data_IF_421877862471
#
_entry.id   IF_421877862471
#
_cell.length_a   1.000
_cell.length_b   1.000
_cell.length_c   1.000
_cell.angle_alpha   90.00
_cell.angle_beta   90.00
_cell.angle_gamma   90.00
#
_symmetry.space_group_name_H-M   'P 1'
#
loop_
_entity.id
_entity.type
_entity.pdbx_description
1 polymer ?
#
# COMPACT_ATOMS: atom_id res chain seq x y z
N UNK A 1 -53.79 48.84 26.28
CA UNK A 1 -52.63 48.31 26.70
C UNK A 1 -52.90 47.75 25.06
N UNK A 2 -52.37 48.75 24.19
CA UNK A 2 -51.23 48.46 23.78
C UNK A 2 -50.21 47.99 22.99
N UNK A 3 -50.58 48.13 21.19
CA UNK A 3 -49.66 48.08 20.80
C UNK A 3 -48.52 47.33 20.31
N UNK A 4 -48.03 47.04 18.82
CA UNK A 4 -48.09 48.22 17.28
C UNK A 4 -47.56 46.74 17.06
N UNK A 5 -48.24 46.45 15.62
CA UNK A 5 -47.81 45.67 14.12
C UNK A 5 -46.76 46.72 14.06
N UNK A 6 -45.45 45.88 14.37
CA UNK A 6 -43.87 46.72 14.45
C UNK A 6 -43.39 46.70 12.68
N UNK A 7 -43.68 47.42 12.26
CA UNK A 7 -42.41 48.26 11.36
C UNK A 7 -42.06 47.19 9.77
N UNK A 8 -42.31 47.82 9.00
CA UNK A 8 -41.56 48.18 8.06
C UNK A 8 -40.00 47.94 7.88
N UNK A 9 -39.51 47.38 7.09
CA UNK A 9 -38.33 48.01 6.27
C UNK A 9 -38.21 47.11 4.21
N UNK A 10 -38.62 47.78 3.50
CA UNK A 10 -37.98 47.36 2.61
C UNK A 10 -36.29 48.25 2.35
N UNK A 11 -35.55 47.53 2.15
CA UNK A 11 -34.36 47.74 1.44
C UNK A 11 -34.15 46.94 0.04
N UNK A 12 -34.42 47.29 -0.86
CA UNK A 12 -33.94 47.11 -1.57
C UNK A 12 -32.66 48.44 -2.67
N UNK A 13 -31.58 48.30 -2.06
CA UNK A 13 -30.61 49.44 -2.74
C UNK A 13 -30.01 48.13 -4.06
N UNK A 14 -30.37 48.97 -5.17
CA UNK A 14 -29.37 49.17 -6.21
C UNK A 14 -27.87 48.78 -6.27
N UNK A 15 -27.30 48.16 -6.43
CA UNK A 15 -25.63 48.28 -6.46
C UNK A 15 -25.84 48.90 -8.46
N UNK A 16 -25.68 50.24 -8.60
CA UNK A 16 -24.75 50.92 -9.78
C UNK A 16 -23.75 50.81 -9.39
N UNK A 17 -22.97 49.97 -9.69
CA UNK A 17 -21.17 50.10 -9.76
C UNK A 17 -20.75 50.09 -11.61
N UNK A 18 -20.65 51.05 -12.02
CA UNK A 18 -20.20 51.17 -13.89
C UNK A 18 -18.97 50.75 -13.61
N UNK A 19 -19.10 50.25 -14.97
CA UNK A 19 -17.65 50.15 -15.99
C UNK A 19 -16.42 49.30 -15.73
N UNK A 20 -16.70 48.60 -16.52
CA UNK A 20 -15.12 47.92 -17.27
C UNK A 20 -14.54 46.26 -16.16
N UNK A 21 -15.52 45.33 -16.57
CA UNK A 21 -14.27 44.06 -17.31
C UNK A 21 -15.70 42.83 -17.42
N UNK A 22 -16.08 42.93 -18.65
CA UNK A 22 -16.27 41.70 -19.42
C UNK A 22 -15.12 41.09 -19.69
N UNK A 23 -14.38 40.25 -18.52
CA UNK A 23 -13.29 39.16 -18.87
C UNK A 23 -14.25 38.06 -17.83
N UNK A 24 -14.85 37.57 -19.34
CA UNK A 24 -16.48 36.38 -19.12
C UNK A 24 -15.72 35.72 -18.45
N UNK A 25 -16.58 34.91 -17.17
CA UNK A 25 -15.92 34.46 -16.31
C UNK A 25 -15.52 32.37 -17.11
N UNK A 26 -14.39 32.39 -17.31
CA UNK A 26 -13.79 31.29 -17.09
C UNK A 26 -13.43 30.73 -15.34
N UNK A 27 -14.87 30.21 -15.30
CA UNK A 27 -15.30 28.89 -14.42
C UNK A 27 -13.78 28.49 -14.68
N UNK A 28 -12.87 28.46 -13.51
CA UNK A 28 -12.02 28.40 -13.31
C UNK A 28 -12.21 26.54 -13.15
N UNK A 29 -12.60 26.04 -14.14
CA UNK A 29 -13.14 24.15 -14.25
C UNK A 29 -11.78 23.63 -13.81
N UNK A 30 -10.46 23.90 -13.94
CA UNK A 30 -9.20 23.33 -13.95
C UNK A 30 -9.52 23.07 -11.81
N UNK A 31 -9.71 24.40 -11.06
CA UNK A 31 -9.49 23.96 -9.86
C UNK A 31 -10.78 23.10 -9.44
N UNK A 32 -12.41 23.32 -9.75
CA UNK A 32 -13.10 22.25 -9.87
C UNK A 32 -12.36 20.52 -10.25
N UNK A 33 -12.13 20.51 -11.01
CA UNK A 33 -11.86 19.09 -11.68
C UNK A 33 -10.55 18.50 -10.77
N UNK A 34 -9.39 19.31 -9.86
CA UNK A 34 -8.73 18.91 -9.12
C UNK A 34 -9.12 18.61 -7.85
N UNK A 35 -9.90 19.11 -7.33
CA UNK A 35 -11.08 19.05 -6.20
C UNK A 35 -12.23 17.43 -6.20
N UNK A 36 -12.17 17.48 -7.52
CA UNK A 36 -12.85 16.12 -7.63
C UNK A 36 -12.25 14.75 -7.57
N UNK A 37 -11.34 15.12 -8.34
CA UNK A 37 -10.00 13.89 -8.45
C UNK A 37 -9.36 13.61 -7.30
N UNK A 38 -9.39 14.54 -6.12
CA UNK A 38 -8.61 14.36 -4.65
C UNK A 38 -9.75 13.84 -3.88
N UNK A 39 -11.43 14.14 -3.86
CA UNK A 39 -12.06 14.09 -3.24
C UNK A 39 -12.66 12.39 -3.85
N UNK A 40 -12.83 11.93 -5.29
CA UNK A 40 -12.78 10.48 -5.31
C UNK A 40 -11.64 9.71 -5.12
N UNK A 41 -9.79 10.31 -5.09
CA UNK A 41 -9.24 9.59 -4.50
C UNK A 41 -9.31 9.07 -2.87
N UNK A 42 -9.66 9.99 -2.43
CA UNK A 42 -10.07 9.91 -0.72
C UNK A 42 -10.96 8.78 -0.71
N UNK A 43 -12.03 9.10 -0.86
CA UNK A 43 -13.34 8.36 -1.36
C UNK A 43 -12.98 6.86 -1.86
N UNK A 44 -12.30 6.40 -2.91
CA UNK A 44 -11.20 5.55 -2.78
C UNK A 44 -10.74 4.66 -1.80
N UNK A 45 -9.67 5.32 -1.19
CA UNK A 45 -8.96 5.12 -0.25
C UNK A 45 -10.11 4.84 1.38
N UNK A 46 -11.16 5.67 1.29
CA UNK A 46 -12.00 5.27 2.36
C UNK A 46 -12.18 3.75 2.01
N UNK A 47 -12.80 3.81 1.10
CA UNK A 47 -13.42 2.40 0.42
C UNK A 47 -12.34 1.07 0.71
N UNK A 48 -11.18 1.73 0.53
CA UNK A 48 -10.08 0.42 0.68
C UNK A 48 -10.09 0.12 2.07
N UNK A 49 -10.15 1.25 2.66
CA UNK A 49 -9.72 0.61 4.15
C UNK A 49 -10.58 -0.07 4.91
N UNK A 50 -12.09 0.52 4.76
CA UNK A 50 -13.47 -0.45 4.97
C UNK A 50 -13.13 -1.70 4.97
N UNK A 51 -13.05 -2.11 3.47
CA UNK A 51 -12.85 -3.52 3.38
C UNK A 51 -11.87 -4.44 3.61
N UNK A 52 -10.29 -3.86 4.06
CA UNK A 52 -9.46 -4.10 4.72
C UNK A 52 -9.58 -4.58 6.33
N UNK A 53 -10.27 -3.24 6.77
CA UNK A 53 -10.63 -3.75 8.40
C UNK A 53 -11.97 -4.80 8.28
N UNK A 54 -12.96 -5.58 7.14
CA UNK A 54 -13.43 -6.29 7.50
C UNK A 54 -12.79 -7.35 7.05
N UNK A 55 -11.70 -7.27 6.47
CA UNK A 55 -10.69 -9.21 6.20
C UNK A 55 -10.01 -9.15 7.24
N UNK A 56 -9.68 -7.90 8.00
CA UNK A 56 -9.11 -7.93 9.25
C UNK A 56 -9.71 -8.44 10.18
N UNK A 57 -10.76 -8.22 10.40
CA UNK A 57 -11.91 -9.11 11.34
C UNK A 57 -12.43 -10.26 11.06
N UNK A 58 -12.14 -10.63 10.41
CA UNK A 58 -12.31 -12.22 9.50
C UNK A 58 -11.30 -13.20 9.81
N UNK A 59 -10.01 -12.48 9.73
CA UNK A 59 -8.64 -12.89 9.71
C UNK A 59 -8.60 -13.71 11.18
N UNK A 60 -7.91 -15.28 11.06
CA UNK A 60 -7.61 -15.77 12.36
C UNK A 60 -6.34 -14.91 13.09
N UNK A 61 -6.22 -15.50 14.68
CA UNK A 61 -5.33 -14.75 15.45
C UNK A 61 -3.95 -15.61 14.78
N UNK A 62 -3.26 -14.81 14.54
CA UNK A 62 -1.65 -14.99 13.90
C UNK A 62 -0.75 -15.42 15.11
N UNK A 63 -1.23 -16.34 16.27
CA UNK A 63 -0.38 -16.97 16.95
C UNK A 63 -1.34 -18.66 16.69
N UNK A 64 -2.69 -18.89 16.32
CA UNK A 64 -3.19 -19.86 15.77
C UNK A 64 -1.95 -20.05 14.01
N UNK A 65 -2.50 -19.41 13.48
CA UNK A 65 -1.76 -19.32 12.33
C UNK A 65 -0.21 -19.49 12.26
N UNK A 66 0.55 -19.05 13.08
CA UNK A 66 2.11 -19.25 13.26
C UNK A 66 1.97 -20.36 13.68
N UNK A 67 0.99 -21.10 14.94
CA UNK A 67 1.46 -22.86 15.52
C UNK A 67 0.89 -23.32 14.28
N UNK A 68 -0.41 -23.45 13.29
CA UNK A 68 -0.43 -24.31 12.32
C UNK A 68 0.79 -24.38 11.27
N UNK A 69 1.31 -22.91 10.97
CA UNK A 69 2.30 -23.31 10.10
C UNK A 69 3.95 -24.08 10.67
N UNK A 70 4.05 -23.65 11.80
CA UNK A 70 5.19 -24.53 12.52
C UNK A 70 4.77 -26.02 12.40
N UNK A 71 3.69 -26.63 12.79
CA UNK A 71 3.45 -27.74 12.64
C UNK A 71 3.28 -29.27 11.38
N UNK A 72 3.32 -27.66 10.36
CA UNK A 72 3.29 -28.20 8.86
C UNK A 72 4.71 -28.09 8.56
N UNK A 73 5.04 -27.41 8.78
CA UNK A 73 7.11 -27.41 8.69
C UNK A 73 7.67 -28.38 9.73
N UNK A 74 7.13 -29.14 10.53
CA UNK A 74 7.91 -29.81 11.20
C UNK A 74 7.15 -30.95 11.02
N UNK A 75 6.04 -31.08 10.42
CA UNK A 75 5.71 -33.05 9.33
C UNK A 75 6.62 -33.86 9.01
N UNK A 76 7.21 -33.05 7.60
CA UNK A 76 8.05 -33.28 6.85
C UNK A 76 9.21 -32.93 6.72
N UNK A 77 10.51 -33.24 7.14
CA UNK A 77 12.23 -32.66 7.74
C UNK A 77 12.51 -32.46 6.29
N UNK A 78 13.07 -31.26 5.50
CA UNK A 78 13.64 -31.07 4.22
C UNK A 78 14.58 -31.73 4.14
N UNK A 79 14.85 -32.81 3.31
CA UNK A 79 16.33 -33.08 2.70
C UNK A 79 17.29 -32.02 2.59
N UNK A 80 17.46 -31.19 2.42
CA UNK A 80 18.39 -29.95 1.99
C UNK A 80 18.73 -30.19 3.62
N UNK A 81 17.66 -29.85 4.40
CA UNK A 81 18.75 -29.45 6.21
C UNK A 81 19.04 -30.70 6.56
N UNK A 82 20.11 -30.08 7.43
CA UNK A 82 20.56 -31.05 8.40
C UNK A 82 20.55 -31.74 9.61
N UNK A 83 19.08 -32.01 9.82
CA UNK A 83 18.27 -32.96 10.57
C UNK A 83 18.19 -34.29 10.07
N UNK A 84 18.36 -34.50 8.42
CA UNK A 84 17.76 -35.70 8.22
C UNK A 84 19.15 -36.70 8.58
N UNK A 85 19.18 -37.37 9.40
CA UNK A 85 20.07 -38.56 9.97
C UNK A 85 20.49 -39.38 8.74
N UNK A 86 21.10 -39.29 7.69
CA UNK A 86 21.71 -39.54 6.29
C UNK A 86 23.16 -39.70 6.56
N UNK A 87 23.43 -41.02 5.94
CA UNK A 87 25.05 -40.69 5.60
C UNK A 87 25.23 -39.20 5.09
N UNK A 88 26.44 -38.87 5.70
CA UNK A 88 26.76 -37.52 5.18
C UNK A 88 27.81 -37.65 4.24
N UNK A 89 26.91 -37.53 2.68
CA UNK A 89 27.24 -37.85 1.38
C UNK A 89 28.20 -36.68 1.25
N UNK A 90 29.67 -36.73 1.34
CA UNK A 90 30.62 -36.05 0.89
C UNK A 90 30.56 -35.69 -0.29
N UNK A 91 30.08 -35.88 -1.71
CA UNK A 91 29.87 -35.68 -2.28
C UNK A 91 28.70 -34.65 -2.92
N UNK A 92 28.12 -33.98 -1.70
CA UNK A 92 27.69 -32.61 -2.21
C UNK A 92 28.65 -31.52 -1.62
N UNK A 93 29.47 -31.56 -1.05
CA UNK A 93 30.57 -30.86 -0.50
C UNK A 93 31.18 -30.28 -1.97
N UNK A 94 31.08 -31.43 -2.89
CA UNK A 94 31.49 -31.19 -3.93
C UNK A 94 31.26 -29.58 -4.92
N UNK A 95 30.06 -29.65 -4.87
CA UNK A 95 29.36 -28.69 -5.42
C UNK A 95 29.17 -27.08 -4.80
N UNK A 96 29.66 -27.01 -3.40
CA UNK A 96 29.87 -26.25 -2.69
C UNK A 96 31.56 -25.50 -2.29
N UNK A 97 32.06 -26.83 -2.40
CA UNK A 97 33.79 -26.58 -2.55
C UNK A 97 34.17 -26.05 -3.94
N UNK A 98 35.01 -25.30 -3.88
CA UNK A 98 35.28 -24.62 -5.27
C UNK A 98 36.21 -25.74 -5.74
N UNK A 99 36.52 -26.36 -7.01
CA UNK A 99 37.12 -26.91 -7.78
C UNK A 99 38.33 -27.14 -7.53
N UNK A 100 38.98 -28.46 -6.58
CA UNK A 100 40.19 -28.69 -5.99
C UNK A 100 41.14 -28.61 -7.35
N UNK A 101 42.19 -27.60 -6.74
CA UNK A 101 42.63 -26.67 -8.38
C UNK A 101 43.77 -28.24 -8.91
N UNK A 102 43.54 -28.27 -10.06
CA UNK A 102 43.85 -29.31 -10.96
C UNK A 102 45.69 -29.06 -10.20
N UNK A 103 46.51 -30.24 -9.74
CA UNK A 103 47.75 -30.23 -9.37
C UNK A 103 48.46 -29.50 -10.86
N UNK A 104 49.34 -28.48 -10.90
CA UNK A 104 49.75 -27.94 -12.00
C UNK A 104 50.48 -28.75 -12.84
N UNK A 105 50.49 -29.55 -13.50
CA UNK A 105 51.88 -30.00 -14.34
C UNK A 105 52.94 -28.70 -14.34
N UNK A 106 53.98 -29.60 -13.65
CA UNK A 106 55.46 -29.23 -13.55
C UNK A 106 56.13 -28.89 -14.61
N UNK A 107 55.51 -28.80 -15.81
CA UNK A 107 55.80 -28.57 -17.35
C UNK A 107 56.74 -27.59 -17.19
N UNK A 108 57.72 -27.22 -16.65
CA UNK A 108 59.17 -26.40 -17.17
C UNK A 108 59.33 -26.32 -18.22
N UNK A 109 58.84 -25.10 -19.42
CA UNK A 109 59.36 -25.11 -20.57
C UNK A 109 61.11 -24.64 -20.35
N UNK A 110 61.78 -25.00 -21.69
CA UNK A 110 63.06 -24.46 -21.82
C UNK A 110 63.45 -23.17 -21.94
#
# INVERSE_FOLDING_TARGET
MEETVGSSNLMEVGSSNSSGQLSGRVVDTRGKHRIHAELNRLQQESRFLEEELEQLEKMDHASASCKEFLDSVDSKPDPLLPQTIGPVDATWDQWFERPKKAKRCGCFNF
#
